data_IF_532209756076
#
_entry.id   IF_532209756076
#
_cell.length_a   1.000
_cell.length_b   1.000
_cell.length_c   1.000
_cell.angle_alpha   90.00
_cell.angle_beta   90.00
_cell.angle_gamma   90.00
#
_symmetry.space_group_name_H-M   'P 1'
#
loop_
_entity.id
_entity.type
_entity.pdbx_description
1 polymer ?
#
# COMPACT_ATOMS: atom_id res chain seq x y z
N UNK A 1 -41.59 34.06 9.67
CA UNK A 1 -42.28 33.13 9.71
C UNK A 1 -42.27 32.67 7.86
N UNK A 2 -42.06 31.92 7.75
CA UNK A 2 -41.93 30.17 8.69
C UNK A 2 -41.43 29.20 7.54
N UNK A 3 -40.21 28.52 8.40
CA UNK A 3 -39.34 27.56 8.33
C UNK A 3 -40.17 26.01 8.13
N UNK A 4 -40.24 25.62 7.09
CA UNK A 4 -41.43 24.11 7.02
C UNK A 4 -40.17 23.23 7.40
N UNK A 5 -40.00 22.44 8.23
CA UNK A 5 -39.41 21.26 8.45
C UNK A 5 -39.70 20.19 7.42
N UNK A 6 -38.58 19.31 7.48
CA UNK A 6 -39.22 17.74 7.06
C UNK A 6 -38.09 16.97 7.64
N UNK A 7 -39.32 16.50 8.79
CA UNK A 7 -38.56 15.27 9.85
C UNK A 7 -38.10 14.05 8.93
N UNK A 8 -36.54 13.89 9.13
CA UNK A 8 -36.17 12.46 8.43
C UNK A 8 -37.28 11.30 9.26
N UNK A 9 -37.60 10.24 9.30
CA UNK A 9 -38.10 9.24 9.88
C UNK A 9 -36.63 7.85 10.29
N UNK A 10 -36.60 7.93 11.75
CA UNK A 10 -35.87 6.74 12.84
C UNK A 10 -36.44 5.53 12.33
N UNK A 11 -35.43 4.83 11.59
CA UNK A 11 -36.28 3.64 11.37
C UNK A 11 -34.61 2.72 12.49
N UNK A 12 -35.27 2.61 14.25
CA UNK A 12 -34.58 1.69 15.09
C UNK A 12 -34.85 0.15 14.46
N UNK A 13 -33.87 -0.31 14.31
CA UNK A 13 -33.58 -2.25 14.12
C UNK A 13 -32.66 -2.52 15.29
N UNK A 14 -33.47 -2.86 16.31
CA UNK A 14 -33.04 -3.71 17.69
C UNK A 14 -31.52 -4.39 17.54
N UNK A 15 -30.82 -3.97 18.53
CA UNK A 15 -29.69 -4.91 18.58
C UNK A 15 -29.88 -5.75 19.99
N UNK A 16 -29.61 -7.18 19.46
CA UNK A 16 -29.72 -7.71 20.76
C UNK A 16 -27.80 -8.84 20.19
N UNK A 17 -26.63 -7.95 21.63
CA UNK A 17 -25.53 -8.88 21.42
C UNK A 17 -25.34 -9.62 22.30
N UNK A 18 -25.38 -11.19 21.66
CA UNK A 18 -25.34 -12.01 22.20
C UNK A 18 -23.66 -11.75 22.35
N UNK A 19 -23.59 -12.05 24.40
CA UNK A 19 -22.14 -12.00 24.45
C UNK A 19 -21.67 -13.56 24.86
N UNK A 20 -21.00 -14.06 24.46
CA UNK A 20 -20.32 -15.42 24.34
C UNK A 20 -18.52 -15.30 24.48
N UNK A 21 -18.12 -15.66 25.71
CA UNK A 21 -16.85 -15.42 26.69
C UNK A 21 -16.11 -15.81 26.26
N UNK A 22 -14.93 -15.47 25.55
CA UNK A 22 -13.38 -15.72 25.14
C UNK A 22 -12.60 -16.38 26.20
N UNK A 23 -12.43 -17.80 26.60
CA UNK A 23 -11.57 -18.59 27.08
C UNK A 23 -10.11 -18.03 27.05
N UNK A 24 -9.56 -17.95 27.43
CA UNK A 24 -8.27 -17.47 27.30
C UNK A 24 -7.07 -18.70 27.81
N UNK A 25 -6.74 -19.17 26.82
CA UNK A 25 -5.50 -19.97 27.06
C UNK A 25 -3.89 -19.66 26.97
N UNK A 26 -3.58 -19.55 28.45
CA UNK A 26 -2.18 -19.20 28.47
C UNK A 26 -1.19 -20.29 28.05
N UNK A 27 -0.17 -20.38 27.77
CA UNK A 27 1.01 -20.46 26.94
C UNK A 27 1.85 -20.42 27.92
N UNK A 28 1.99 -21.40 28.36
CA UNK A 28 3.76 -20.96 29.08
C UNK A 28 5.29 -20.39 29.01
N UNK A 29 5.88 -19.37 28.65
CA UNK A 29 6.78 -18.72 28.53
C UNK A 29 8.41 -20.06 29.35
N UNK A 30 8.75 -20.86 28.54
CA UNK A 30 10.25 -21.21 29.23
C UNK A 30 10.91 -20.87 28.29
N UNK A 31 12.33 -20.05 28.17
CA UNK A 31 13.50 -19.33 27.99
C UNK A 31 14.61 -20.32 27.46
N UNK A 32 15.04 -20.99 26.12
CA UNK A 32 15.80 -21.33 25.96
C UNK A 32 17.24 -20.86 25.03
N UNK A 33 18.27 -19.99 25.37
CA UNK A 33 18.75 -19.79 24.58
C UNK A 33 19.80 -21.18 23.85
N UNK A 34 19.67 -20.99 22.72
CA UNK A 34 20.15 -21.94 21.84
C UNK A 34 20.82 -21.22 20.24
N UNK A 35 22.21 -21.86 20.19
CA UNK A 35 23.54 -21.36 19.58
C UNK A 35 23.40 -21.79 17.78
N UNK A 36 23.28 -20.95 17.29
CA UNK A 36 23.53 -21.00 15.70
C UNK A 36 24.32 -21.90 15.00
N UNK A 37 24.16 -23.41 14.60
CA UNK A 37 24.25 -24.06 13.38
C UNK A 37 23.92 -25.72 13.59
N UNK A 38 22.58 -25.40 12.29
CA UNK A 38 21.99 -26.79 12.56
C UNK A 38 22.03 -27.15 11.02
N UNK A 39 22.30 -28.14 10.68
CA UNK A 39 22.87 -28.95 9.38
C UNK A 39 21.40 -28.58 8.28
N UNK A 40 21.08 -29.11 7.22
CA UNK A 40 19.97 -29.16 6.23
C UNK A 40 19.39 -30.64 6.82
N UNK A 41 18.88 -30.93 7.57
CA UNK A 41 18.22 -32.29 7.92
C UNK A 41 16.62 -32.21 7.06
N UNK A 42 17.11 -33.12 6.14
CA UNK A 42 15.88 -33.65 5.07
C UNK A 42 14.99 -34.29 6.19
N UNK A 43 13.71 -33.54 6.47
CA UNK A 43 12.51 -34.27 7.29
C UNK A 43 12.14 -35.50 6.09
N UNK A 44 12.54 -36.48 5.97
CA UNK A 44 11.36 -37.65 5.65
C UNK A 44 10.29 -37.58 6.08
N UNK A 45 9.45 -36.91 4.82
CA UNK A 45 8.03 -37.04 5.28
C UNK A 45 7.52 -38.58 5.75
N UNK A 46 6.78 -38.76 6.79
CA UNK A 46 6.17 -40.17 7.10
C UNK A 46 5.04 -40.43 5.86
N UNK A 47 5.64 -41.55 4.99
CA UNK A 47 4.71 -42.05 4.22
C UNK A 47 3.45 -42.49 5.02
N UNK A 48 2.61 -41.44 5.36
CA UNK A 48 0.69 -41.54 5.05
C UNK A 48 0.67 -41.20 3.94
N UNK A 49 0.00 -42.44 2.76
CA UNK A 49 -0.47 -42.17 1.71
C UNK A 49 -1.88 -41.03 1.72
N UNK A 50 -1.80 -40.01 2.10
CA UNK A 50 -3.19 -38.84 2.38
C UNK A 50 -2.96 -38.51 0.95
N UNK A 51 -3.73 -38.89 0.12
CA UNK A 51 -4.53 -39.16 -1.11
C UNK A 51 -4.73 -37.58 -1.35
N UNK A 52 -3.93 -37.43 -2.19
CA UNK A 52 -3.97 -35.30 -2.88
C UNK A 52 -5.03 -35.31 -3.71
N UNK A 53 -6.12 -34.31 -3.11
CA UNK A 53 -7.47 -34.38 -3.63
C UNK A 53 -7.20 -33.24 -4.79
N UNK A 54 -8.91 -33.20 -5.26
CA UNK A 54 -7.84 -32.71 -6.83
C UNK A 54 -8.81 -31.46 -6.61
N UNK A 55 -7.76 -30.41 -7.42
CA UNK A 55 -8.40 -28.73 -7.57
C UNK A 55 -9.86 -28.61 -7.51
N UNK A 56 -10.32 -29.34 -7.81
CA UNK A 56 -11.80 -28.69 -7.97
C UNK A 56 -12.46 -29.83 -6.79
N UNK A 57 -12.06 -30.03 -5.15
CA UNK A 57 -12.49 -31.09 -4.26
C UNK A 57 -12.42 -29.63 -3.26
N UNK A 58 -11.48 -28.04 -3.66
CA UNK A 58 -11.55 -27.67 -2.93
C UNK A 58 -13.01 -26.63 -2.40
N UNK A 59 -13.36 -26.36 -1.49
CA UNK A 59 -14.58 -25.64 -0.80
C UNK A 59 -14.35 -24.20 -1.54
N UNK A 60 -15.43 -23.76 -1.69
CA UNK A 60 -16.05 -22.55 -1.81
C UNK A 60 -17.08 -22.33 -3.48
N UNK A 61 -16.68 -20.78 -3.63
CA UNK A 61 -17.43 -19.97 -4.69
C UNK A 61 -16.63 -20.35 -5.95
N UNK A 62 -16.94 -21.26 -6.72
CA UNK A 62 -16.32 -20.71 -7.82
C UNK A 62 -16.91 -21.35 -9.54
N UNK A 63 -17.92 -22.31 -9.09
CA UNK A 63 -18.54 -23.00 -10.38
C UNK A 63 -19.05 -21.11 -10.98
N UNK A 64 -19.99 -20.35 -10.44
CA UNK A 64 -20.38 -19.40 -11.46
C UNK A 64 -20.11 -17.87 -10.97
N UNK A 65 -18.81 -17.62 -11.73
CA UNK A 65 -18.11 -16.36 -11.32
C UNK A 65 -19.03 -14.98 -11.74
N UNK A 66 -19.87 -15.20 -12.56
CA UNK A 66 -20.73 -13.58 -12.84
C UNK A 66 -21.99 -13.79 -11.71
N UNK A 67 -22.75 -14.70 -11.29
CA UNK A 67 -23.60 -15.04 -10.41
C UNK A 67 -22.69 -14.79 -8.96
N UNK A 68 -21.27 -14.82 -8.63
CA UNK A 68 -21.01 -14.52 -7.49
C UNK A 68 -20.55 -13.10 -7.75
N UNK A 69 -20.43 -12.53 -8.59
CA UNK A 69 -19.84 -11.01 -9.09
C UNK A 69 -21.08 -10.34 -8.70
N UNK A 70 -22.24 -10.59 -9.11
CA UNK A 70 -23.65 -9.99 -8.53
C UNK A 70 -23.99 -10.55 -7.20
N UNK A 71 -22.97 -11.12 -6.79
CA UNK A 71 -23.83 -11.48 -5.12
C UNK A 71 -23.00 -10.89 -4.06
N UNK A 72 -21.68 -10.64 -5.05
CA UNK A 72 -20.18 -9.78 -3.76
C UNK A 72 -20.39 -8.21 -4.36
N UNK A 73 -21.31 -7.86 -5.16
CA UNK A 73 -21.49 -6.69 -5.72
C UNK A 73 -23.11 -6.40 -4.59
N UNK A 74 -23.83 -7.20 -4.43
CA UNK A 74 -25.15 -7.05 -3.35
C UNK A 74 -24.61 -6.80 -2.10
N UNK A 75 -23.87 -7.49 -1.66
CA UNK A 75 -22.99 -7.17 -0.60
C UNK A 75 -22.07 -6.30 0.17
N UNK A 76 -21.49 -5.05 -1.22
CA UNK A 76 -20.92 -4.06 -0.90
C UNK A 76 -19.70 -4.64 -1.00
N UNK A 77 -19.66 -6.01 -2.07
CA UNK A 77 -18.10 -6.23 -1.33
C UNK A 77 -16.95 -5.65 -1.98
N UNK A 78 -17.05 -4.81 -2.65
CA UNK A 78 -15.82 -3.58 -3.50
C UNK A 78 -15.69 -3.13 -1.92
N UNK A 79 -16.41 -2.52 -1.03
CA UNK A 79 -15.73 -2.15 0.27
C UNK A 79 -15.78 -2.79 1.47
N UNK A 80 -16.51 -4.37 1.61
CA UNK A 80 -16.42 -4.89 2.54
C UNK A 80 -15.58 -6.10 2.27
N UNK A 81 -14.64 -6.58 1.26
CA UNK A 81 -13.96 -7.55 0.87
C UNK A 81 -13.68 -8.17 2.24
N UNK A 82 -13.08 -7.63 3.01
CA UNK A 82 -11.91 -8.40 3.87
C UNK A 82 -13.24 -9.20 4.93
N UNK A 83 -14.15 -8.24 5.26
CA UNK A 83 -15.66 -9.13 6.14
C UNK A 83 -15.77 -10.34 5.18
N UNK A 84 -15.99 -9.86 4.19
CA UNK A 84 -16.45 -11.40 3.47
C UNK A 84 -15.16 -12.72 3.34
N UNK A 85 -14.22 -12.08 3.32
CA UNK A 85 -13.25 -13.04 3.43
C UNK A 85 -13.02 -13.79 4.82
N UNK A 86 -13.21 -13.38 5.64
CA UNK A 86 -13.45 -13.41 7.28
C UNK A 86 -14.78 -14.23 7.07
N UNK A 87 -16.17 -13.97 6.83
CA UNK A 87 -17.00 -15.35 6.15
C UNK A 87 -16.47 -15.90 5.90
N UNK A 88 -15.76 -16.06 4.42
CA UNK A 88 -15.26 -17.25 4.10
C UNK A 88 -14.42 -17.86 4.27
N UNK A 89 -13.69 -18.08 5.06
CA UNK A 89 -12.92 -18.52 5.71
C UNK A 89 -14.07 -19.57 7.14
N UNK A 90 -14.54 -18.53 8.01
CA UNK A 90 -15.77 -19.65 8.91
C UNK A 90 -16.80 -20.71 8.45
N UNK A 91 -16.95 -20.42 6.90
CA UNK A 91 -17.65 -21.23 6.12
C UNK A 91 -17.30 -22.16 5.42
N UNK A 92 -15.90 -22.19 5.02
CA UNK A 92 -15.30 -23.23 4.33
C UNK A 92 -14.47 -23.83 4.80
N UNK A 93 -13.64 -23.24 5.83
CA UNK A 93 -12.42 -23.88 6.59
C UNK A 93 -11.54 -22.71 6.29
N UNK A 94 -9.98 -23.31 6.45
CA UNK A 94 -8.69 -22.55 5.88
C UNK A 94 -8.05 -22.37 5.17
N UNK A 95 -8.81 -22.97 4.13
CA UNK A 95 -8.48 -22.99 2.90
C UNK A 95 -9.81 -23.06 2.05
N UNK A 96 -10.34 -22.17 1.26
CA UNK A 96 -11.00 -22.30 0.29
C UNK A 96 -10.81 -21.64 -1.62
N UNK A 97 -11.62 -21.85 -2.33
CA UNK A 97 -11.23 -21.44 -3.69
C UNK A 97 -12.56 -20.41 -4.09
N UNK A 98 -12.33 -19.14 -4.61
CA UNK A 98 -13.24 -18.35 -5.16
C UNK A 98 -13.54 -17.71 -6.48
N UNK A 99 -13.99 -17.63 -7.08
CA UNK A 99 -13.74 -17.07 -8.77
C UNK A 99 -15.24 -15.95 -8.64
N UNK A 100 -14.93 -14.48 -8.52
CA UNK A 100 -15.36 -13.30 -8.78
C UNK A 100 -15.34 -12.85 -9.87
N UNK A 101 -16.45 -12.89 -10.71
CA UNK A 101 -16.21 -12.34 -12.56
C UNK A 101 -15.67 -12.57 -12.76
N UNK A 102 -14.04 -12.59 -13.97
CA UNK A 102 -13.14 -12.91 -14.53
C UNK A 102 -11.94 -13.50 -13.02
N UNK A 103 -11.99 -12.85 -11.90
CA UNK A 103 -11.34 -13.55 -11.16
C UNK A 103 -11.06 -14.76 -10.06
N UNK A 104 -10.11 -15.41 -10.18
CA UNK A 104 -10.20 -16.55 -9.41
C UNK A 104 -9.16 -16.81 -8.47
N UNK A 105 -9.62 -17.22 -7.42
CA UNK A 105 -7.79 -17.58 -6.06
C UNK A 105 -8.09 -18.69 -5.81
N UNK A 106 -7.44 -19.28 -4.89
CA UNK A 106 -7.34 -20.33 -3.95
C UNK A 106 -6.80 -19.08 -2.69
N UNK A 107 -7.20 -19.13 -1.33
CA UNK A 107 -7.09 -18.18 -0.04
C UNK A 107 -7.12 -19.14 0.79
N UNK A 108 -5.74 -18.92 1.48
CA UNK A 108 -5.17 -19.28 2.76
C UNK A 108 -5.56 -18.44 3.71
N UNK A 109 -5.55 -19.19 5.20
CA UNK A 109 -5.32 -18.65 6.42
C UNK A 109 -4.40 -18.66 7.25
N UNK A 110 -3.71 -19.99 7.07
CA UNK A 110 -3.12 -20.52 7.87
C UNK A 110 -1.51 -20.41 7.92
N UNK A 111 -0.66 -19.70 8.72
CA UNK A 111 0.53 -19.75 8.65
C UNK A 111 1.78 -20.84 7.76
N UNK A 112 1.20 -21.94 8.39
CA UNK A 112 2.21 -23.24 8.10
C UNK A 112 1.47 -23.42 6.20
N UNK A 113 0.49 -23.07 5.91
CA UNK A 113 0.19 -22.83 4.01
C UNK A 113 0.71 -21.55 3.87
N UNK A 114 0.85 -20.72 4.43
CA UNK A 114 1.62 -19.70 3.67
C UNK A 114 3.44 -19.92 3.68
N UNK A 115 4.02 -20.51 4.55
CA UNK A 115 5.24 -20.72 4.45
C UNK A 115 5.76 -21.91 3.66
N UNK A 116 4.86 -22.92 3.50
CA UNK A 116 5.28 -23.79 2.08
C UNK A 116 4.59 -23.50 1.06
N UNK A 117 3.92 -22.35 0.60
CA UNK A 117 3.36 -21.57 -0.48
C UNK A 117 5.28 -20.92 -0.72
N UNK A 118 5.55 -20.04 0.18
CA UNK A 118 6.59 -19.28 -0.09
C UNK A 118 8.15 -19.81 -0.21
N UNK A 119 8.12 -21.31 0.21
CA UNK A 119 9.09 -22.22 -0.10
C UNK A 119 9.47 -22.95 -1.35
N UNK A 120 7.99 -23.18 -1.71
CA UNK A 120 7.69 -23.74 -2.82
C UNK A 120 7.85 -22.61 -4.67
N UNK A 121 8.13 -21.03 -3.80
CA UNK A 121 8.55 -20.11 -4.67
C UNK A 121 9.47 -20.12 -5.56
N UNK A 122 9.03 -20.19 -7.06
CA UNK A 122 9.79 -19.81 -8.55
C UNK A 122 11.00 -18.90 -8.14
N UNK A 123 11.87 -18.78 -9.15
CA UNK A 123 12.92 -17.65 -9.10
C UNK A 123 12.63 -15.99 -9.70
N UNK A 124 11.48 -16.08 -10.55
CA UNK A 124 10.77 -15.39 -10.65
C UNK A 124 9.04 -15.47 -10.20
N UNK A 125 8.66 -14.67 -9.03
CA UNK A 125 7.12 -14.72 -8.46
C UNK A 125 6.64 -13.68 -9.27
N UNK A 126 5.34 -14.25 -9.29
CA UNK A 126 4.01 -13.14 -9.94
C UNK A 126 2.95 -13.15 -9.23
N UNK A 127 2.72 -11.95 -8.59
CA UNK A 127 1.52 -11.85 -7.93
C UNK A 127 -0.01 -11.78 -9.33
N UNK A 128 -0.84 -11.74 -8.71
CA UNK A 128 -1.86 -10.60 -9.09
C UNK A 128 -1.69 -9.62 -10.00
N UNK A 129 -1.93 -9.87 -11.36
CA UNK A 129 -1.85 -8.77 -12.53
C UNK A 129 -2.42 -8.08 -11.84
N UNK A 130 -3.19 -6.51 -11.93
CA UNK A 130 -3.97 -5.51 -11.85
C UNK A 130 -4.08 -5.38 -13.29
N UNK A 131 -4.99 -5.50 -14.07
CA UNK A 131 -5.46 -5.63 -15.35
C UNK A 131 -5.70 -4.01 -15.89
N UNK A 132 -6.64 -3.08 -14.89
CA UNK A 132 -7.03 -1.85 -14.93
C UNK A 132 -5.56 -1.18 -14.94
N UNK A 133 -4.18 -1.18 -14.24
CA UNK A 133 -3.19 -0.65 -14.11
C UNK A 133 -2.40 -0.73 -15.72
N UNK A 134 -2.54 -2.62 -16.31
CA UNK A 134 -1.56 -2.70 -17.19
C UNK A 134 -2.70 -2.10 -18.64
N UNK A 135 -3.55 -2.03 -18.29
CA UNK A 135 -4.37 -1.32 -19.40
C UNK A 135 -3.80 -0.17 -20.09
N UNK A 136 -4.15 0.66 -19.07
CA UNK A 136 -3.91 1.82 -18.82
C UNK A 136 -2.59 2.28 -19.79
N UNK A 137 -1.57 1.48 -18.83
CA UNK A 137 -0.03 1.62 -19.28
C UNK A 137 0.08 1.71 -21.03
N UNK A 138 -0.63 0.12 -21.53
CA UNK A 138 -0.42 0.23 -22.85
C UNK A 138 -1.47 0.86 -23.84
N UNK A 139 -2.36 1.95 -23.10
CA UNK A 139 -3.37 2.29 -23.61
C UNK A 139 -2.86 4.01 -23.87
N UNK A 140 -1.80 4.20 -23.18
CA UNK A 140 -1.31 5.20 -22.90
C UNK A 140 0.24 5.37 -23.63
N UNK A 141 0.81 4.03 -24.18
CA UNK A 141 1.86 3.61 -24.46
C UNK A 141 3.57 4.16 -23.08
N UNK A 142 2.75 3.89 -22.21
CA UNK A 142 3.48 3.60 -21.46
C UNK A 142 4.44 2.47 -20.65
N UNK A 143 5.87 2.30 -20.38
CA UNK A 143 6.58 1.20 -19.81
C UNK A 143 5.60 1.08 -18.27
N UNK A 144 6.08 -0.12 -18.27
CA UNK A 144 5.74 -0.90 -16.95
C UNK A 144 6.71 -0.75 -15.86
N UNK A 145 6.65 -0.14 -14.96
CA UNK A 145 7.72 -0.45 -14.01
C UNK A 145 7.82 -1.62 -13.41
N UNK A 146 8.27 -1.73 -11.75
CA UNK A 146 8.65 -3.30 -11.41
C UNK A 146 7.73 -3.94 -10.97
N UNK A 147 6.80 -3.18 -10.67
CA UNK A 147 5.35 -3.57 -10.33
C UNK A 147 4.31 -4.21 -11.30
N UNK A 148 4.95 -4.09 -12.39
CA UNK A 148 3.61 -4.65 -13.65
C UNK A 148 4.48 -5.73 -14.50
N UNK A 149 6.16 -5.61 -13.97
CA UNK A 149 6.86 -6.94 -14.89
C UNK A 149 6.77 -7.62 -14.29
N UNK A 150 7.23 -8.74 -14.76
CA UNK A 150 7.40 -10.55 -14.62
C UNK A 150 8.28 -10.88 -15.03
N UNK A 151 8.68 -12.37 -14.90
CA UNK A 151 9.53 -13.09 -15.37
C UNK A 151 11.62 -12.10 -15.54
N UNK A 152 11.82 -12.12 -15.90
CA UNK A 152 13.63 -12.01 -16.40
C UNK A 152 13.57 -10.20 -16.14
N UNK A 153 12.71 -9.79 -16.72
CA UNK A 153 12.74 -8.40 -17.00
C UNK A 153 12.25 -7.17 -15.67
N UNK A 154 11.27 -8.16 -15.13
CA UNK A 154 11.45 -8.05 -13.31
C UNK A 154 12.28 -7.82 -12.82
N UNK A 155 13.42 -9.15 -12.94
CA UNK A 155 14.30 -9.76 -11.92
C UNK A 155 15.57 -8.37 -11.96
N UNK A 156 15.40 -8.18 -13.40
CA UNK A 156 16.69 -6.93 -14.06
C UNK A 156 16.24 -5.78 -13.59
N UNK A 157 15.04 -5.43 -13.12
CA UNK A 157 14.99 -3.83 -12.95
C UNK A 157 14.82 -4.26 -11.04
N UNK A 158 14.31 -4.82 -10.56
CA UNK A 158 14.23 -5.44 -8.89
C UNK A 158 15.60 -5.06 -8.81
N UNK A 159 16.30 -6.38 -9.17
CA UNK A 159 18.13 -6.44 -8.32
C UNK A 159 18.88 -4.81 -8.62
N UNK A 160 18.56 -4.00 -9.52
CA UNK A 160 19.12 -2.78 -9.69
C UNK A 160 18.23 -2.09 -8.65
N UNK A 161 16.67 -1.38 -8.41
CA UNK A 161 16.15 -0.62 -7.84
C UNK A 161 16.68 -0.98 -6.05
N UNK A 162 17.01 -2.79 -5.96
CA UNK A 162 17.02 -3.29 -4.87
C UNK A 162 18.30 -2.28 -4.08
N UNK A 163 19.44 -2.21 -4.82
CA UNK A 163 20.73 -1.49 -4.06
C UNK A 163 20.46 -0.45 -4.15
N UNK A 164 19.51 0.43 -5.16
CA UNK A 164 18.95 2.07 -4.68
C UNK A 164 17.93 2.53 -3.51
N UNK A 165 17.35 1.38 -3.46
CA UNK A 165 16.27 1.27 -2.49
C UNK A 165 16.19 0.58 -0.74
N UNK A 166 16.91 -0.20 -1.04
CA UNK A 166 16.64 -1.55 -0.18
C UNK A 166 17.87 -1.44 0.85
N UNK A 167 19.05 -1.55 -0.37
CA UNK A 167 20.51 -1.38 0.50
C UNK A 167 20.86 -1.48 1.92
N UNK A 168 21.29 -1.52 2.90
CA UNK A 168 21.44 -0.86 4.40
C UNK A 168 22.35 0.38 3.74
N UNK A 169 23.21 0.11 2.57
CA UNK A 169 23.88 1.60 3.12
C UNK A 169 23.43 2.47 2.21
N UNK A 170 22.39 2.24 2.08
CA UNK A 170 21.15 3.59 1.05
C UNK A 170 20.47 3.92 1.82
N UNK A 171 20.14 3.22 2.90
CA UNK A 171 19.03 3.70 3.93
C UNK A 171 19.60 4.85 4.72
N UNK A 172 21.13 4.59 4.83
CA UNK A 172 21.67 5.30 5.89
C UNK A 172 21.64 6.55 5.34
N UNK A 173 21.40 7.06 4.15
CA UNK A 173 21.37 8.61 3.23
C UNK A 173 19.28 8.96 3.55
N UNK A 174 18.99 8.28 3.59
CA UNK A 174 17.42 8.17 3.73
C UNK A 174 17.28 9.08 5.27
N UNK A 175 17.92 8.50 6.14
CA UNK A 175 17.78 8.87 7.38
C UNK A 175 17.37 10.47 7.80
N UNK A 176 18.54 11.17 7.07
CA UNK A 176 18.46 12.69 7.11
C UNK A 176 17.43 13.11 6.58
N UNK A 177 17.04 12.92 5.09
CA UNK A 177 16.21 13.17 4.79
C UNK A 177 14.72 12.88 5.31
N UNK A 178 14.81 11.73 5.77
CA UNK A 178 13.22 11.62 6.35
C UNK A 178 13.32 12.22 8.26
N UNK A 179 14.26 12.53 8.67
CA UNK A 179 14.18 13.57 9.64
C UNK A 179 13.80 14.99 9.54
N UNK A 180 14.59 15.50 8.32
CA UNK A 180 13.83 16.92 8.40
C UNK A 180 12.30 16.85 8.13
N UNK A 181 12.11 16.03 7.21
CA UNK A 181 10.35 15.72 6.99
C UNK A 181 9.77 16.04 8.14
N UNK A 182 9.85 14.85 9.22
CA UNK A 182 9.49 14.81 10.44
C UNK A 182 9.62 15.89 11.75
N UNK A 183 10.38 16.36 11.38
CA UNK A 183 10.99 18.16 12.11
C UNK A 183 9.75 18.62 11.49
N UNK A 184 9.36 19.20 10.49
CA UNK A 184 8.84 19.86 9.90
C UNK A 184 7.39 19.59 9.98
N UNK A 185 6.89 18.36 10.01
CA UNK A 185 5.72 18.07 10.67
C UNK A 185 5.39 18.40 12.07
N UNK A 186 6.24 17.97 12.94
CA UNK A 186 6.31 18.36 14.23
C UNK A 186 6.07 19.81 14.21
N UNK A 187 6.97 20.57 13.74
CA UNK A 187 6.73 21.88 13.81
C UNK A 187 5.58 22.58 13.08
N UNK A 188 5.12 22.08 12.02
CA UNK A 188 3.67 22.46 11.69
C UNK A 188 2.57 22.04 12.99
N UNK A 189 2.31 20.82 13.31
CA UNK A 189 1.30 19.89 14.71
C UNK A 189 1.45 21.60 15.60
N UNK A 190 3.20 21.83 16.29
CA UNK A 190 3.02 22.55 17.42
C UNK A 190 2.51 24.08 17.08
N UNK A 191 2.35 24.54 15.37
CA UNK A 191 1.87 25.92 14.53
C UNK A 191 0.38 26.00 14.89
N UNK A 192 0.18 24.89 14.59
CA UNK A 192 -1.78 24.64 14.44
C UNK A 192 -2.14 24.71 15.70
N UNK A 193 -1.36 23.66 17.22
CA UNK A 193 -1.80 23.83 18.49
C UNK A 193 -1.89 25.12 18.75
N UNK A 194 -0.65 26.73 18.66
CA UNK A 194 -0.65 27.28 19.35
C UNK A 194 -1.89 28.49 18.59
N UNK A 195 -1.73 28.34 17.28
CA UNK A 195 -3.53 28.79 16.49
C UNK A 195 -4.56 28.53 17.32
N UNK A 196 -4.68 27.51 17.89
CA UNK A 196 -5.85 27.33 18.48
C UNK A 196 -6.25 27.57 19.40
N UNK A 197 -5.41 28.26 20.73
CA UNK A 197 -5.71 29.36 21.43
C UNK A 197 -6.03 28.32 22.90
N UNK A 198 -5.91 27.18 22.46
CA UNK A 198 -6.09 26.23 23.26
C UNK A 198 -5.36 25.04 24.02
N UNK A 199 -4.17 25.30 23.66
CA UNK A 199 -3.20 24.24 23.54
C UNK A 199 -3.25 23.28 23.67
N UNK A 200 -4.46 23.10 22.15
CA UNK A 200 -4.63 21.76 21.68
C UNK A 200 -4.94 21.97 20.20
N UNK A 201 -4.90 20.73 19.57
CA UNK A 201 -4.99 20.88 18.21
C UNK A 201 -6.62 19.34 17.81
N UNK A 202 -7.58 20.07 17.66
CA UNK A 202 -8.30 18.63 17.17
C UNK A 202 -8.60 18.76 15.46
N UNK A 203 -8.35 17.94 14.48
CA UNK A 203 -8.69 17.74 13.23
C UNK A 203 -8.63 16.10 12.85
N UNK A 204 -9.13 15.83 11.34
CA UNK A 204 -9.14 14.71 11.08
C UNK A 204 -7.47 15.09 10.11
N UNK A 205 -6.76 14.04 11.02
CA UNK A 205 -5.44 13.92 10.57
C UNK A 205 -5.02 13.24 9.63
N UNK A 206 -5.56 12.33 8.64
CA UNK A 206 -5.93 11.54 7.31
C UNK A 206 -4.70 12.51 5.99
N UNK A 207 -5.65 13.87 5.89
CA UNK A 207 -5.20 14.21 4.70
C UNK A 207 -3.35 15.11 4.85
N UNK A 208 -3.14 15.48 6.46
CA UNK A 208 -1.71 15.74 7.56
C UNK A 208 -0.88 14.43 7.30
N UNK A 209 -1.44 13.49 7.32
CA UNK A 209 -0.60 12.55 6.93
C UNK A 209 -0.31 11.89 5.21
N UNK A 210 -1.42 11.97 4.68
CA UNK A 210 -0.90 12.32 3.32
C UNK A 210 -0.45 13.35 2.57
N UNK A 211 0.13 14.70 3.50
CA UNK A 211 0.85 15.27 2.86
C UNK A 211 2.47 14.86 3.75
N UNK A 212 2.51 14.47 4.57
CA UNK A 212 3.34 13.88 5.21
C UNK A 212 3.94 12.25 4.52
N UNK A 213 3.51 11.63 4.18
CA UNK A 213 4.15 10.65 3.46
C UNK A 213 4.70 11.40 1.70
N UNK A 214 3.77 11.85 1.43
CA UNK A 214 4.03 12.93 -0.09
C UNK A 214 5.57 13.40 0.06
N UNK A 215 5.30 14.35 0.84
CA UNK A 215 6.66 14.73 1.27
C UNK A 215 8.01 14.55 1.39
N UNK A 216 7.49 12.82 2.52
CA UNK A 216 8.51 12.08 2.70
C UNK A 216 9.57 11.30 1.61
N UNK A 217 8.20 10.54 0.77
CA UNK A 217 8.79 10.16 -0.43
C UNK A 217 9.13 10.54 -1.45
N UNK A 218 8.88 12.23 -1.79
CA UNK A 218 9.35 12.94 -2.65
C UNK A 218 10.53 13.13 -2.27
N UNK A 219 11.06 13.88 -1.00
CA UNK A 219 12.29 13.85 -0.57
C UNK A 219 13.97 12.42 -0.50
N UNK A 220 12.93 11.12 -0.36
CA UNK A 220 13.73 10.29 -1.06
C UNK A 220 13.99 9.90 -2.37
N UNK A 221 13.03 9.87 -2.63
CA UNK A 221 13.17 9.19 -4.27
C UNK A 221 13.83 10.29 -5.45
N UNK A 222 13.23 11.80 -5.15
CA UNK A 222 14.34 13.10 -5.63
C UNK A 222 14.96 13.83 -5.08
N UNK A 223 15.13 13.80 -4.30
CA UNK A 223 16.24 14.57 -3.08
C UNK A 223 15.40 16.03 -3.32
N UNK A 224 13.89 16.58 -2.96
CA UNK A 224 13.41 17.61 -2.96
C UNK A 224 12.70 17.67 -1.98
N UNK A 225 12.18 18.76 -1.26
CA UNK A 225 11.26 19.60 -0.81
C UNK A 225 9.93 19.79 -1.76
N UNK A 226 8.99 19.05 -1.44
CA UNK A 226 7.70 19.83 -2.44
C UNK A 226 6.90 20.77 -1.72
N UNK A 227 7.22 21.29 0.02
CA UNK A 227 7.02 22.73 0.75
C UNK A 227 5.28 22.25 1.01
N UNK A 228 4.69 20.90 0.98
CA UNK A 228 3.73 20.49 1.53
C UNK A 228 3.34 21.24 2.93
N UNK A 229 4.11 21.49 4.39
CA UNK A 229 3.78 22.05 5.31
C UNK A 229 3.30 23.32 5.53
N UNK A 230 3.63 23.99 4.12
CA UNK A 230 3.76 25.71 4.25
C UNK A 230 2.07 25.96 4.16
N UNK A 231 1.71 27.13 4.58
CA UNK A 231 -0.03 27.52 4.94
C UNK A 231 -0.33 27.53 3.64
N UNK A 232 0.31 28.29 2.42
CA UNK A 232 -0.02 27.73 0.97
C UNK A 232 0.17 26.42 0.75
N UNK A 233 -1.07 25.21 0.34
CA UNK A 233 -0.82 24.36 -0.96
C UNK A 233 -0.54 24.60 -1.87
N UNK A 234 -0.08 24.10 -2.68
CA UNK A 234 0.16 24.22 -3.98
C UNK A 234 -0.93 23.48 -4.62
N UNK A 235 -1.94 23.99 -5.29
CA UNK A 235 -2.93 23.34 -6.12
C UNK A 235 -2.61 21.53 -6.38
N UNK A 236 -1.32 21.97 -7.10
CA UNK A 236 -0.78 20.73 -7.86
C UNK A 236 -0.50 19.21 -6.90
N UNK A 237 -0.20 19.42 -5.96
CA UNK A 237 0.20 18.48 -5.04
C UNK A 237 -0.76 17.89 -4.41
N UNK A 238 -2.32 18.83 -4.21
CA UNK A 238 -3.37 18.32 -4.08
C UNK A 238 -4.32 17.47 -5.28
N UNK A 239 -4.02 18.70 -6.34
CA UNK A 239 -4.12 17.45 -7.39
C UNK A 239 -3.94 15.95 -7.44
N UNK A 240 -2.76 15.68 -7.23
CA UNK A 240 -1.82 14.55 -7.16
C UNK A 240 -2.20 13.56 -6.25
N UNK A 241 -2.53 14.08 -5.07
CA UNK A 241 -2.76 13.48 -3.87
C UNK A 241 -4.73 12.71 -4.30
N UNK A 242 -5.33 13.57 -5.05
CA UNK A 242 -6.69 13.60 -5.85
C UNK A 242 -6.76 12.05 -6.31
N UNK A 243 -5.64 12.41 -7.31
CA UNK A 243 -5.26 11.38 -8.81
C UNK A 243 -5.38 10.37 -7.86
N UNK A 244 -4.30 9.68 -6.74
CA UNK A 244 -3.77 8.48 -6.12
C UNK A 244 -5.12 8.05 -5.57
N UNK A 245 -5.99 8.86 -4.99
CA UNK A 245 -7.35 8.20 -4.61
C UNK A 245 -8.25 7.82 -5.21
N UNK A 246 -8.51 8.60 -6.27
CA UNK A 246 -9.46 8.37 -7.81
C UNK A 246 -8.94 7.20 -8.44
N UNK A 247 -7.58 6.56 -8.53
CA UNK A 247 -6.92 5.82 -8.79
C UNK A 247 -7.29 4.33 -8.50
N UNK A 248 -6.76 4.16 -7.16
CA UNK A 248 -7.33 3.18 -6.28
C UNK A 248 -9.06 2.68 -6.01
N UNK A 249 -9.79 3.99 -6.05
CA UNK A 249 -11.50 4.26 -6.29
C UNK A 249 -11.61 3.32 -7.52
N UNK A 250 -11.25 4.08 -8.80
CA UNK A 250 -11.73 3.39 -9.39
C UNK A 250 -10.61 1.83 -10.04
N UNK A 251 -9.90 1.26 -9.58
CA UNK A 251 -9.01 0.26 -9.46
C UNK A 251 -9.91 -1.29 -9.22
N UNK A 252 -10.43 -0.98 -7.32
CA UNK A 252 -11.87 -1.94 -7.10
C UNK A 252 -12.51 -2.24 -7.85
N UNK A 253 -13.55 -1.86 -8.87
CA UNK A 253 -14.48 -3.06 -9.98
C UNK A 253 -13.41 -3.31 -10.89
N UNK A 254 -12.52 -2.44 -11.04
CA UNK A 254 -12.15 -3.42 -12.56
C UNK A 254 -11.27 -4.68 -12.19
N UNK A 255 -10.77 -5.16 -10.65
CA UNK A 255 -10.32 -6.32 -10.47
C UNK A 255 -11.19 -7.32 -10.83
N UNK A 256 -12.57 -7.00 -11.03
CA UNK A 256 -13.43 -8.14 -11.19
C UNK A 256 -14.46 -7.85 -12.47
N UNK A 257 -14.22 -6.36 -12.93
CA UNK A 257 -15.14 -6.38 -14.31
C UNK A 257 -13.61 -6.49 -15.19
N UNK A 258 -13.71 -6.84 -16.20
CA UNK A 258 -12.37 -6.61 -17.29
C UNK A 258 -12.49 -5.35 -17.68
N UNK A 259 -11.36 -4.70 -18.22
CA UNK A 259 -11.20 -3.09 -18.58
C UNK A 259 -11.74 -2.83 -19.99
N UNK A 260 -11.13 -3.93 -20.60
CA UNK A 260 -11.20 -4.19 -22.14
C UNK A 260 -12.62 -3.72 -22.37
N UNK A 261 -13.75 -4.43 -21.59
CA UNK A 261 -15.20 -3.71 -21.41
C UNK A 261 -15.85 -2.89 -21.25
N UNK A 262 -15.27 -2.14 -20.31
CA UNK A 262 -15.45 -0.86 -19.68
C UNK A 262 -15.06 -0.04 -20.38
N UNK A 263 -13.59 0.08 -21.10
CA UNK A 263 -13.06 0.64 -22.22
C UNK A 263 -14.70 0.56 -23.53
N UNK A 264 -14.34 -0.36 -24.26
CA UNK A 264 -15.49 -0.49 -25.14
C UNK A 264 -17.13 0.32 -24.94
N UNK A 265 -17.85 0.11 -23.68
CA UNK A 265 -18.51 0.79 -23.33
C UNK A 265 -18.72 2.15 -23.37
N UNK A 266 -17.42 2.83 -23.22
CA UNK A 266 -16.47 4.31 -22.53
C UNK A 266 -17.88 4.63 -21.37
N UNK A 267 -17.12 3.97 -20.40
CA UNK A 267 -17.58 3.70 -18.60
C UNK A 267 -17.25 4.82 -17.98
N UNK A 268 -17.86 5.41 -17.56
CA UNK A 268 -17.01 6.41 -16.53
C UNK A 268 -15.63 5.97 -15.84
N UNK A 269 -16.00 4.99 -14.91
CA UNK A 269 -14.80 4.24 -14.38
C UNK A 269 -13.21 4.06 -14.90
N UNK A 270 -13.44 4.09 -16.40
CA UNK A 270 -12.24 3.78 -16.95
C UNK A 270 -11.71 5.10 -17.46
N UNK A 271 -12.19 6.21 -17.72
CA UNK A 271 -12.25 7.31 -17.99
C UNK A 271 -11.28 8.05 -16.85
N UNK A 272 -12.33 7.94 -15.79
CA UNK A 272 -11.47 8.63 -14.22
C UNK A 272 -10.16 7.81 -13.95
N UNK A 273 -10.18 6.31 -14.48
CA UNK A 273 -9.35 5.89 -14.40
C UNK A 273 -7.73 6.37 -15.14
N UNK A 274 -8.11 6.58 -16.28
CA UNK A 274 -7.31 7.06 -17.32
C UNK A 274 -6.76 8.56 -16.75
N UNK A 275 -7.62 9.15 -16.58
CA UNK A 275 -7.50 10.67 -15.84
C UNK A 275 -6.61 10.65 -14.85
N UNK A 276 -7.12 9.97 -13.84
CA UNK A 276 -6.22 9.80 -12.87
C UNK A 276 -4.88 9.54 -13.02
N UNK A 277 -4.65 8.50 -13.86
CA UNK A 277 -3.09 8.24 -13.85
C UNK A 277 -2.58 9.04 -14.54
N UNK A 278 -3.06 10.13 -15.57
CA UNK A 278 -2.03 10.79 -16.29
C UNK A 278 -2.06 11.94 -15.15
N UNK A 279 -2.79 12.39 -14.67
CA UNK A 279 -2.19 13.07 -12.88
C UNK A 279 -1.13 12.94 -12.82
N UNK A 280 -1.37 11.95 -11.86
CA UNK A 280 -0.09 11.10 -11.55
C UNK A 280 1.60 10.69 -12.13
N UNK A 281 1.37 10.30 -13.35
CA UNK A 281 2.27 10.41 -14.50
C UNK A 281 2.90 11.88 -14.67
N UNK A 282 1.86 12.97 -14.63
CA UNK A 282 1.89 14.13 -14.88
C UNK A 282 2.98 14.73 -14.31
N UNK A 283 2.66 14.43 -12.55
CA UNK A 283 3.52 14.91 -11.32
C UNK A 283 4.65 14.48 -11.70
N UNK A 284 5.06 12.84 -11.32
CA UNK A 284 6.58 12.08 -11.65
C UNK A 284 6.82 12.38 -13.19
N UNK A 285 6.13 12.46 -13.91
CA UNK A 285 7.23 13.36 -15.35
C UNK A 285 7.83 14.65 -14.78
N UNK A 286 7.18 15.35 -14.26
CA UNK A 286 7.49 16.89 -13.74
C UNK A 286 8.91 17.10 -12.75
N UNK A 287 8.47 16.42 -11.59
CA UNK A 287 9.86 16.26 -10.75
C UNK A 287 11.28 15.62 -11.25
N UNK A 288 10.57 14.41 -12.20
CA UNK A 288 11.85 14.16 -13.14
C UNK A 288 12.34 14.84 -14.13
N UNK A 289 11.61 15.60 -14.50
CA UNK A 289 12.27 16.94 -15.20
C UNK A 289 13.12 17.72 -14.72
N UNK A 290 12.59 18.18 -13.17
CA UNK A 290 13.42 19.41 -12.52
C UNK A 290 14.64 18.66 -12.15
N UNK A 291 14.96 17.32 -11.73
CA UNK A 291 15.85 16.53 -11.01
C UNK A 291 16.87 16.59 -12.47
N UNK A 292 16.41 16.54 -13.36
CA UNK A 292 17.08 16.25 -14.92
C UNK A 292 17.97 17.79 -14.86
N UNK A 293 17.07 18.76 -15.40
CA UNK A 293 17.79 19.95 -15.38
C UNK A 293 18.53 20.72 -14.63
N UNK A 294 18.54 20.37 -13.07
CA UNK A 294 19.34 20.62 -11.61
C UNK A 294 20.66 19.55 -11.76
N UNK A 295 20.68 18.66 -12.00
CA UNK A 295 21.40 17.73 -12.11
C UNK A 295 22.83 17.89 -13.89
N UNK A 296 21.91 18.93 -14.53
CA UNK A 296 22.81 19.62 -15.48
C UNK A 296 23.39 20.91 -15.81
N UNK A 297 22.88 21.23 -14.45
CA UNK A 297 23.44 22.57 -13.75
C UNK A 297 24.35 23.06 -12.88
N UNK A 298 24.05 21.51 -12.37
CA UNK A 298 25.17 21.51 -11.11
C UNK A 298 26.53 21.14 -12.01
N UNK A 299 27.83 21.81 -11.97
CA UNK A 299 28.93 21.65 -12.23
C UNK A 299 29.98 21.32 -11.17
N UNK A 300 29.67 20.05 -10.49
CA UNK A 300 30.81 19.42 -9.22
C UNK A 300 30.27 18.26 -8.05
N UNK A 301 30.78 17.49 -7.90
CA UNK A 301 30.42 16.82 -6.77
C UNK A 301 29.55 17.34 -5.70
N UNK A 302 28.18 17.18 -5.75
CA UNK A 302 27.34 17.62 -4.44
C UNK A 302 27.24 16.62 -3.29
N UNK A 303 27.77 17.32 -2.11
CA UNK A 303 27.85 16.71 -0.94
C UNK A 303 26.94 15.63 -0.23
N UNK A 304 25.79 15.89 -0.77
CA UNK A 304 24.47 15.26 -0.12
C UNK A 304 23.84 14.83 -1.09
N UNK A 305 23.34 13.54 -0.65
CA UNK A 305 22.68 12.47 -1.30
C UNK A 305 21.46 13.20 -2.21
N UNK A 306 21.64 12.69 -3.24
CA UNK A 306 20.78 13.57 -4.76
C UNK A 306 19.09 12.99 -4.87
N UNK A 307 19.39 11.71 -4.00
CA UNK A 307 18.10 10.88 -4.35
C UNK A 307 18.21 9.99 -5.17
N UNK A 308 16.64 9.01 -5.10
CA UNK A 308 16.82 7.46 -5.61
C UNK A 308 17.19 7.74 -7.09
N UNK A 309 16.29 8.72 -7.12
CA UNK A 309 15.81 9.24 -8.94
C UNK A 309 17.37 9.39 -9.84
N UNK A 310 18.38 10.55 -8.79
CA UNK A 310 19.59 11.05 -9.55
C UNK A 310 20.77 10.09 -9.46
N UNK A 311 20.27 8.40 -8.19
CA UNK A 311 21.53 7.86 -8.35
C UNK A 311 21.23 6.91 -9.20
N UNK A 312 20.33 6.29 -9.89
CA UNK A 312 19.85 5.27 -11.08
C UNK A 312 20.14 6.00 -12.19
N UNK A 313 20.00 7.52 -12.23
CA UNK A 313 20.57 8.04 -13.61
C UNK A 313 22.05 8.06 -13.66
N UNK A 314 22.79 8.41 -12.88
CA UNK A 314 24.11 8.17 -12.52
C UNK A 314 24.79 7.06 -13.01
N UNK A 315 23.81 5.32 -12.52
CA UNK A 315 24.40 4.82 -12.70
C UNK A 315 24.61 4.07 -14.35
N UNK A 316 23.58 4.60 -14.80
CA UNK A 316 23.39 4.43 -16.20
C UNK A 316 23.39 2.45 -16.66
N UNK A 317 22.26 2.18 -15.90
CA UNK A 317 22.39 0.52 -15.87
C UNK A 317 20.67 0.03 -16.01
N UNK A 318 19.59 1.15 -16.15
CA UNK A 318 18.21 0.69 -16.91
C UNK A 318 18.06 2.17 -17.62
N UNK A 319 17.36 1.81 -18.40
CA UNK A 319 16.68 2.56 -19.19
C UNK A 319 16.02 3.71 -18.41
N UNK A 320 16.14 5.23 -19.39
CA UNK A 320 15.41 6.44 -18.84
C UNK A 320 14.14 6.18 -18.56
N UNK A 321 13.27 5.40 -19.40
CA UNK A 321 11.81 5.29 -19.40
C UNK A 321 11.78 3.76 -18.16
N UNK A 322 12.19 3.31 -18.27
CA UNK A 322 12.25 1.76 -16.92
C UNK A 322 12.55 2.82 -15.74
N UNK A 323 13.28 3.52 -15.59
CA UNK A 323 13.42 4.62 -14.41
C UNK A 323 12.39 5.31 -13.93
N UNK A 324 12.10 6.15 -15.09
CA UNK A 324 10.37 6.96 -14.80
C UNK A 324 9.55 5.84 -14.35
N UNK A 325 9.42 4.74 -15.41
CA UNK A 325 8.04 3.99 -15.08
C UNK A 325 8.12 3.14 -13.53
N UNK A 326 9.39 3.04 -13.14
CA UNK A 326 9.51 2.66 -11.64
C UNK A 326 9.52 3.50 -10.37
N UNK A 327 9.94 4.93 -10.88
CA UNK A 327 9.77 5.75 -9.64
C UNK A 327 8.58 6.24 -9.72
N UNK A 328 7.66 6.37 -10.72
CA UNK A 328 6.36 6.87 -10.40
C UNK A 328 5.35 6.05 -9.99
N UNK A 329 5.94 4.54 -10.28
CA UNK A 329 5.10 4.09 -9.42
C UNK A 329 5.64 3.62 -7.92
N UNK A 330 6.87 3.91 -7.61
CA UNK A 330 7.13 4.44 -6.16
C UNK A 330 6.52 5.17 -5.15
N UNK A 331 6.81 6.28 -6.24
CA UNK A 331 5.88 7.48 -5.99
C UNK A 331 4.65 7.01 -5.26
N UNK A 332 3.73 7.00 -6.17
CA UNK A 332 2.99 6.31 -6.18
C UNK A 332 1.80 5.69 -4.75
N UNK A 333 2.99 4.59 -4.67
CA UNK A 333 2.67 3.23 -3.37
C UNK A 333 3.36 3.93 -1.94
N UNK A 334 4.21 4.94 -2.39
CA UNK A 334 4.30 5.52 -1.07
C UNK A 334 3.93 6.52 -0.15
N UNK A 335 2.50 6.48 -0.34
CA UNK A 335 1.83 8.39 -0.18
C UNK A 335 0.86 7.29 0.78
N UNK A 336 -0.24 6.96 0.29
CA UNK A 336 -1.60 5.83 0.64
C UNK A 336 -1.18 4.93 1.58
N UNK A 337 -0.08 4.25 1.40
CA UNK A 337 0.78 3.22 2.06
C UNK A 337 0.78 3.82 3.46
N UNK A 338 1.52 4.59 3.62
CA UNK A 338 2.24 5.23 4.79
C UNK A 338 1.45 5.91 5.60
N UNK A 339 0.37 6.84 5.07
CA UNK A 339 -0.07 8.05 5.46
C UNK A 339 -0.93 7.32 5.83
N UNK A 340 -1.78 6.38 5.93
CA UNK A 340 -2.63 5.20 6.21
C UNK A 340 -2.36 4.23 7.40
N UNK A 341 -1.10 3.69 7.29
CA UNK A 341 -0.18 3.40 8.67
C UNK A 341 -0.40 3.51 9.65
N UNK A 342 0.06 4.96 9.51
CA UNK A 342 0.54 5.87 10.55
C UNK A 342 -0.89 6.34 11.19
N UNK A 343 -1.85 6.74 10.58
CA UNK A 343 -2.86 6.65 11.13
C UNK A 343 -3.42 5.90 11.76
N UNK A 344 -3.59 4.66 11.59
CA UNK A 344 -4.42 3.31 12.32
C UNK A 344 -3.18 3.54 13.60
N UNK A 345 -1.76 3.55 13.82
CA UNK A 345 -0.86 3.46 14.61
C UNK A 345 -1.38 4.90 15.62
N UNK A 346 -1.47 5.70 15.09
CA UNK A 346 -1.83 6.71 16.10
C UNK A 346 -3.26 6.86 16.83
N UNK A 347 -4.25 5.99 16.06
CA UNK A 347 -5.22 5.70 16.59
C UNK A 347 -5.15 4.76 17.81
N UNK A 348 -4.27 3.72 17.75
CA UNK A 348 -4.01 2.44 18.31
C UNK A 348 -3.34 3.08 19.69
N UNK A 349 -2.44 3.77 19.54
CA UNK A 349 -1.88 4.86 20.50
C UNK A 349 -2.86 5.23 21.77
N UNK A 350 -3.98 6.39 20.52
CA UNK A 350 -5.14 7.08 21.51
C UNK A 350 -5.57 6.20 22.52
N UNK A 351 -6.29 4.69 21.67
CA UNK A 351 -7.16 3.97 22.39
C UNK A 351 -5.95 3.24 23.67
N UNK A 352 -4.85 2.95 23.32
CA UNK A 352 -3.48 2.55 24.78
C UNK A 352 -2.99 3.58 25.07
N UNK A 353 -3.55 4.21 26.51
CA UNK A 353 -2.53 5.77 26.72
C UNK A 353 -1.45 4.85 26.64
N UNK A 354 -1.56 3.85 28.37
CA UNK A 354 -0.12 3.08 28.68
C UNK A 354 0.51 2.47 27.98
N UNK A 355 0.76 2.14 26.66
CA UNK A 355 1.31 1.90 25.54
C UNK A 355 2.05 3.19 24.88
N UNK A 356 1.22 3.95 24.54
CA UNK A 356 1.94 5.29 24.48
C UNK A 356 3.04 5.64 25.46
N UNK A 357 2.46 5.82 26.57
CA UNK A 357 3.67 6.19 27.70
C UNK A 357 4.70 5.52 27.46
N UNK A 358 4.94 3.61 27.18
CA UNK A 358 5.92 3.10 27.29
C UNK A 358 6.66 3.18 26.06
N UNK A 359 6.28 3.49 24.51
CA UNK A 359 7.13 4.05 23.67
C UNK A 359 7.49 5.22 23.76
N UNK A 360 7.32 6.38 24.39
CA UNK A 360 7.77 7.48 24.58
C UNK A 360 8.39 7.45 25.38
N UNK A 361 8.69 6.55 26.32
CA UNK A 361 10.07 6.02 27.79
C UNK A 361 10.98 5.86 26.78
N UNK A 362 10.52 4.78 25.36
CA UNK A 362 11.59 3.98 25.14
C UNK A 362 12.47 5.13 24.25
N UNK A 363 11.91 5.64 23.55
CA UNK A 363 11.99 7.00 22.32
C UNK A 363 12.85 7.93 23.25
N UNK A 364 12.60 8.36 24.14
CA UNK A 364 13.33 9.01 25.42
C UNK A 364 14.46 8.56 25.79
N UNK A 365 14.64 7.48 26.14
CA UNK A 365 15.70 6.88 26.47
C UNK A 365 16.75 6.37 25.43
N UNK A 366 16.53 6.24 23.96
CA UNK A 366 17.29 6.02 23.25
C UNK A 366 17.79 7.45 22.48
N UNK A 367 17.14 8.92 22.88
CA UNK A 367 17.57 10.21 22.42
C UNK A 367 18.72 10.36 23.57
N UNK A 368 18.86 9.76 25.21
CA UNK A 368 19.94 10.12 26.20
C UNK A 368 21.12 9.35 26.20
#
# INVERSE_FOLDING_TARGET
MSISSVRMARWSVWRSPVVLPLSRMEVPMTGARHSSTMPVARQTYSDSSSFVRSFNDIPGLWKNGVANLYNFWKLDGFRNLHHIMVQNFNTFGPIYREKIGYYESVNIINPEDAAILFKAEGHYPKRLKVEAWTSYRDYRNRKYGVLLKNGEEWRCNRVLLNKEVISPKVLENFVPLLDEVGNDFVVRVHKKIARSGQNKWTTDLSQELFKYALESVSSVLYGERLGLFLDYIDPEAQHFIDCISLMFKTTSPMLYIPPALLRKVGAKVWRDHVEAWDGIFNQADRCIQNIYRRLRQETGPSKKYPGVLASLLLRDKLSIEDIKASITELMAGGVDTTSITLLWTLYELARHPNLQEELRAEVAAARS
#
